data_IF_632135414756
#
_entry.id   IF_632135414756
#
_cell.length_a   1.000
_cell.length_b   1.000
_cell.length_c   1.000
_cell.angle_alpha   90.00
_cell.angle_beta   90.00
_cell.angle_gamma   90.00
#
_symmetry.space_group_name_H-M   'P 1'
#
loop_
_entity.id
_entity.type
_entity.pdbx_description
1 polymer ?
#
# COMPACT_ATOMS: atom_id res chain seq x y z
N UNK A 1 -14.68 -12.34 5.73
CA UNK A 1 -13.14 -12.54 6.26
C UNK A 1 -12.16 -11.16 5.77
N UNK A 2 -10.91 -10.85 6.33
CA UNK A 2 -10.39 -9.39 6.08
C UNK A 2 -9.34 -9.83 5.26
N UNK A 3 -9.42 -9.52 3.92
CA UNK A 3 -8.53 -9.65 2.81
C UNK A 3 -6.48 -9.40 3.33
N UNK A 4 -6.20 -10.34 3.20
CA UNK A 4 -4.72 -9.48 3.38
C UNK A 4 -3.79 -9.53 2.25
N UNK A 5 -2.71 -9.18 2.40
CA UNK A 5 -2.03 -8.21 1.47
C UNK A 5 -1.15 -9.43 0.49
N UNK A 6 -1.58 -9.63 -0.96
CA UNK A 6 -0.71 -10.62 -1.38
C UNK A 6 1.13 -10.10 -1.98
N UNK A 7 1.86 -10.70 -1.11
CA UNK A 7 3.31 -10.22 -1.25
C UNK A 7 4.03 -10.43 -2.04
N UNK A 8 3.80 -11.76 -2.87
CA UNK A 8 4.72 -12.04 -3.85
C UNK A 8 3.77 -11.23 -5.45
N UNK A 9 2.48 -10.84 -4.87
CA UNK A 9 1.50 -9.84 -6.14
C UNK A 9 2.00 -8.26 -6.15
N UNK A 10 2.50 -8.10 -4.66
CA UNK A 10 2.72 -6.49 -4.61
C UNK A 10 4.77 -6.83 -5.39
N UNK A 11 4.96 -8.34 -5.18
CA UNK A 11 6.79 -8.21 -5.67
C UNK A 11 6.59 -7.73 -7.29
N UNK A 12 5.41 -8.66 -7.57
CA UNK A 12 5.68 -8.46 -9.38
C UNK A 12 4.87 -7.28 -9.29
N UNK A 13 4.67 -6.14 -9.04
CA UNK A 13 3.52 -5.06 -9.52
C UNK A 13 4.70 -3.72 -9.11
N UNK A 14 5.70 -4.21 -8.34
CA UNK A 14 6.92 -3.26 -7.92
C UNK A 14 7.71 -3.53 -9.24
N UNK A 15 8.17 -4.83 -8.96
CA UNK A 15 9.36 -4.66 -10.74
C UNK A 15 8.87 -4.65 -11.61
N UNK A 16 7.89 -4.53 -12.07
CA UNK A 16 7.37 -3.77 -13.40
C UNK A 16 6.71 -1.99 -13.28
N UNK A 17 6.77 -1.72 -12.22
CA UNK A 17 7.22 -0.48 -12.31
C UNK A 17 8.53 0.27 -11.97
N UNK A 18 9.22 -0.52 -12.10
CA UNK A 18 10.77 -0.32 -12.10
C UNK A 18 11.38 -0.56 -10.69
N UNK A 19 11.01 -0.85 -9.59
CA UNK A 19 11.52 -0.86 -8.36
C UNK A 19 12.25 -2.13 -8.50
N UNK A 20 13.80 -2.18 -8.16
CA UNK A 20 14.28 -3.67 -8.32
C UNK A 20 14.44 -4.62 -7.28
N UNK A 21 14.13 -5.75 -7.29
CA UNK A 21 13.77 -6.82 -6.95
C UNK A 21 12.68 -6.52 -6.31
N UNK A 22 11.57 -5.84 -6.92
CA UNK A 22 10.17 -5.34 -5.96
C UNK A 22 9.91 -4.68 -4.58
N UNK A 23 11.65 -4.28 -4.87
CA UNK A 23 11.79 -3.69 -3.17
C UNK A 23 11.93 -1.98 -3.49
N UNK A 24 10.31 -0.91 -2.40
CA UNK A 24 10.72 0.66 -2.39
C UNK A 24 11.97 0.95 -1.63
N UNK A 25 11.88 2.40 -2.29
CA UNK A 25 13.23 2.76 -2.10
C UNK A 25 13.41 3.13 -0.53
N UNK A 26 14.50 3.59 0.22
CA UNK A 26 14.32 3.49 1.82
C UNK A 26 13.55 4.71 2.38
N UNK A 27 12.72 4.13 3.33
CA UNK A 27 11.78 5.82 3.84
C UNK A 27 10.49 5.44 3.06
N UNK A 28 10.33 4.70 2.45
CA UNK A 28 8.91 4.71 1.61
C UNK A 28 8.28 3.67 1.83
N UNK A 29 7.23 2.89 1.85
CA UNK A 29 6.23 1.87 1.75
C UNK A 29 5.14 1.86 0.82
N UNK A 30 4.53 0.94 0.58
CA UNK A 30 3.46 0.33 -0.26
C UNK A 30 2.19 0.65 0.21
N UNK A 31 1.44 1.51 -0.24
CA UNK A 31 0.24 1.99 0.40
C UNK A 31 -0.98 1.22 -0.37
N UNK A 32 -2.27 1.12 -0.05
CA UNK A 32 -3.25 1.06 -0.36
C UNK A 32 -4.36 2.28 -0.59
N UNK A 33 -4.35 2.58 -1.92
CA UNK A 33 -5.47 3.79 -2.12
C UNK A 33 -6.93 3.74 -1.29
N UNK A 34 -7.71 2.40 -2.03
CA UNK A 34 -8.43 1.64 -1.14
C UNK A 34 -8.02 0.54 -0.39
N UNK A 35 -8.09 0.77 1.36
CA UNK A 35 -7.67 -0.41 2.21
C UNK A 35 -8.30 -1.55 1.82
N UNK A 36 -7.72 -2.72 2.14
CA UNK A 36 -8.16 -4.32 1.68
C UNK A 36 -9.62 -4.54 2.73
N UNK A 37 -9.70 -3.74 3.98
CA UNK A 37 -10.75 -3.96 4.88
C UNK A 37 -12.15 -3.33 3.92
N UNK A 38 -11.78 -2.45 3.27
CA UNK A 38 -13.15 -1.82 2.07
C UNK A 38 -13.11 -2.59 0.77
N UNK A 39 -12.57 -4.04 0.33
CA UNK A 39 -12.36 -4.50 -0.92
C UNK A 39 -11.65 -3.83 -1.59
N UNK A 40 -10.37 -3.02 -1.30
CA UNK A 40 -9.18 -2.65 -2.10
C UNK A 40 -8.54 -4.22 -2.71
N UNK A 41 -8.10 -3.99 -3.82
CA UNK A 41 -6.91 -5.24 -3.87
C UNK A 41 -5.36 -5.02 -4.21
N UNK A 42 -4.76 -5.82 -4.24
CA UNK A 42 -3.29 -5.53 -5.24
C UNK A 42 -3.23 -5.32 -6.20
N UNK A 43 -3.61 -4.34 -6.88
CA UNK A 43 -3.61 -3.79 -8.60
C UNK A 43 -2.49 -2.65 -8.47
N UNK A 44 -1.91 -2.57 -9.87
CA UNK A 44 -1.03 -1.43 -9.91
C UNK A 44 -2.00 0.11 -9.74
N UNK A 45 -3.19 -0.24 -9.96
CA UNK A 45 -4.17 1.49 -9.89
C UNK A 45 -4.10 1.68 -8.64
N UNK A 46 -4.17 0.55 -7.58
CA UNK A 46 -4.85 0.52 -5.99
C UNK A 46 -3.28 0.75 -4.95
N UNK A 47 -2.36 0.71 -5.31
CA UNK A 47 -0.88 0.33 -4.97
C UNK A 47 -0.36 1.90 -5.14
N UNK A 48 0.05 2.64 -4.28
CA UNK A 48 1.14 3.68 -4.39
C UNK A 48 2.47 3.68 -3.13
N UNK A 49 3.64 4.06 -3.80
CA UNK A 49 4.55 3.92 -3.08
C UNK A 49 4.69 5.68 -2.39
N UNK A 50 4.98 5.53 -1.30
CA UNK A 50 4.52 7.03 -0.27
C UNK A 50 5.51 7.10 0.52
N UNK A 51 6.43 8.04 1.21
CA UNK A 51 7.13 8.06 2.09
C UNK A 51 6.48 8.06 3.61
N UNK A 52 7.18 7.12 4.66
CA UNK A 52 6.28 6.38 5.79
C UNK A 52 5.75 7.35 6.72
N UNK A 53 6.13 8.69 6.52
CA UNK A 53 5.59 9.57 7.33
C UNK A 53 4.25 10.19 6.54
N UNK A 54 4.51 10.28 5.40
CA UNK A 54 2.82 10.56 4.95
C UNK A 54 1.97 9.22 5.34
N UNK A 55 2.65 8.32 5.09
CA UNK A 55 1.51 6.60 5.15
C UNK A 55 1.06 7.00 6.78
N UNK A 56 1.87 6.90 7.83
CA UNK A 56 1.30 7.51 9.30
C UNK A 56 0.36 8.46 9.09
N UNK A 57 0.35 8.97 8.36
CA UNK A 57 -0.25 10.65 8.84
C UNK A 57 -1.81 10.00 8.27
N UNK A 58 -1.68 9.55 6.91
CA UNK A 58 -2.78 9.09 6.51
C UNK A 58 -3.89 7.96 7.40
N UNK A 59 -3.04 6.75 7.93
CA UNK A 59 -3.76 6.17 9.26
C UNK A 59 -4.56 7.07 10.46
N UNK A 60 -3.51 7.69 10.34
CA UNK A 60 -3.92 8.98 12.07
C UNK A 60 -5.55 9.19 11.29
N UNK A 61 -5.76 10.01 10.29
CA UNK A 61 -6.40 10.73 9.42
C UNK A 61 -7.70 9.66 9.41
N UNK A 62 -7.45 8.86 8.98
CA UNK A 62 -8.73 7.94 9.11
C UNK A 62 -8.98 6.69 10.25
N UNK A 63 -8.33 6.95 11.09
CA UNK A 63 -8.90 7.02 12.66
C UNK A 63 -9.87 7.93 13.21
N UNK A 64 -8.83 8.98 12.72
CA UNK A 64 -9.73 10.41 13.12
C UNK A 64 -11.17 10.55 12.70
N UNK A 65 -11.47 9.75 11.59
CA UNK A 65 -12.62 9.58 10.60
C UNK A 65 -13.81 8.39 11.08
N UNK A 66 -12.90 7.66 11.77
CA UNK A 66 -13.59 6.13 12.32
C UNK A 66 -13.50 5.60 11.09
N UNK A 67 -12.81 5.54 9.98
CA UNK A 67 -12.49 5.09 8.99
C UNK A 67 -11.34 3.61 8.45
N UNK A 68 -11.03 3.19 10.07
CA UNK A 68 -10.25 2.33 10.62
C UNK A 68 -10.03 2.14 12.03
#
# INVERSE_FOLDING_TARGET
>A
MKRKADAEKIKKILEKRGYPNGEVPRGHEVHHIKPLAKGGKDTPKNLVVIKVSKHKQIHKNRRKRGEE
#
